data_IF_512836176697
#
_entry.id   IF_512836176697
#
_cell.length_a   1.000
_cell.length_b   1.000
_cell.length_c   1.000
_cell.angle_alpha   90.00
_cell.angle_beta   90.00
_cell.angle_gamma   90.00
#
_symmetry.space_group_name_H-M   'P 1'
#
loop_
_entity.id
_entity.type
_entity.pdbx_description
1 polymer ?
#
# COMPACT_ATOMS: atom_id res chain seq x y z
N UNK A 1 1.62 -3.36 3.42
CA UNK A 1 1.76 -4.27 2.05
C UNK A 1 0.62 -5.73 2.54
N UNK A 2 0.40 -6.33 3.60
CA UNK A 2 -0.46 -7.25 3.89
C UNK A 2 -2.13 -6.87 4.10
N UNK A 3 -2.37 -5.72 4.21
CA UNK A 3 -3.44 -4.90 3.74
C UNK A 3 -4.30 -4.87 2.53
N UNK A 4 -2.67 -4.12 1.81
CA UNK A 4 -3.31 -4.17 0.24
C UNK A 4 -3.58 -5.62 -0.35
N UNK A 5 -3.20 -6.93 0.04
CA UNK A 5 -3.01 -8.49 -0.05
C UNK A 5 -4.27 -8.59 0.24
N UNK A 6 -4.86 -8.24 1.24
CA UNK A 6 -6.06 -8.70 1.83
C UNK A 6 -7.24 -7.85 1.05
N UNK A 7 -7.00 -6.20 0.68
CA UNK A 7 -7.81 -5.34 -0.51
C UNK A 7 -8.00 -5.87 -1.36
N UNK A 8 -6.47 -6.32 -1.93
CA UNK A 8 -6.95 -7.14 -3.66
C UNK A 8 -7.64 -8.18 -3.53
N UNK A 9 -7.67 -9.18 -2.68
CA UNK A 9 -8.59 -10.80 -2.42
C UNK A 9 -9.61 -10.34 -2.21
N UNK A 10 -10.13 -9.38 -1.36
CA UNK A 10 -11.51 -9.06 -1.06
C UNK A 10 -12.18 -8.55 -2.39
N UNK A 11 -11.44 -7.19 -3.04
CA UNK A 11 -11.76 -6.68 -4.19
C UNK A 11 -12.12 -7.78 -5.37
N UNK A 12 -11.24 -8.93 -5.29
CA UNK A 12 -11.56 -9.74 -6.55
C UNK A 12 -12.51 -10.90 -6.28
N UNK A 13 -12.71 -10.92 -4.58
CA UNK A 13 -14.27 -11.49 -4.55
C UNK A 13 -15.71 -11.32 -4.71
N UNK A 14 -15.37 -9.78 -4.65
CA UNK A 14 -16.76 -8.89 -4.86
C UNK A 14 -16.83 -8.66 -6.41
N UNK A 15 -15.32 -8.60 -7.37
CA UNK A 15 -16.04 -8.34 -8.69
C UNK A 15 -16.52 -9.79 -9.57
N UNK A 16 -16.27 -11.04 -8.70
CA UNK A 16 -16.60 -12.22 -9.40
C UNK A 16 -18.00 -12.42 -9.59
N UNK A 17 -18.44 -11.88 -8.87
CA UNK A 17 -20.45 -12.33 -8.60
C UNK A 17 -20.57 -11.51 -10.06
N UNK A 18 -20.47 -10.11 -10.66
CA UNK A 18 -20.67 -9.75 -11.49
C UNK A 18 -20.85 -9.60 -13.02
N UNK A 19 -19.90 -10.42 -13.51
CA UNK A 19 -19.39 -10.73 -15.24
C UNK A 19 -19.09 -12.17 -15.90
N UNK A 20 -20.49 -12.38 -16.00
CA UNK A 20 -20.66 -13.62 -16.26
C UNK A 20 -20.29 -13.72 -18.26
N UNK A 21 -18.66 -13.19 -17.92
CA UNK A 21 -18.15 -13.15 -19.14
C UNK A 21 -17.54 -14.89 -19.20
N UNK A 22 -17.83 -15.09 -20.99
CA UNK A 22 -17.39 -16.15 -21.22
C UNK A 22 -16.02 -16.49 -20.99
N UNK A 23 -15.77 -17.44 -20.08
CA UNK A 23 -14.89 -18.21 -19.58
C UNK A 23 -13.14 -17.92 -20.23
N UNK A 24 -12.96 -16.93 -20.30
CA UNK A 24 -11.34 -16.84 -20.76
C UNK A 24 -10.37 -17.78 -20.05
N UNK A 25 -9.81 -18.44 -20.30
CA UNK A 25 -9.08 -19.39 -19.77
C UNK A 25 -7.72 -18.89 -18.99
N UNK A 26 -7.34 -17.66 -19.91
CA UNK A 26 -6.50 -17.25 -19.00
C UNK A 26 -6.53 -16.35 -18.15
N UNK A 27 -7.58 -15.69 -18.47
CA UNK A 27 -8.20 -15.09 -17.00
C UNK A 27 -8.33 -15.80 -15.65
N UNK A 28 -9.17 -17.04 -15.73
CA UNK A 28 -9.36 -17.88 -14.80
C UNK A 28 -7.81 -18.62 -14.13
N UNK A 29 -6.51 -18.69 -14.82
CA UNK A 29 -5.61 -18.99 -14.37
C UNK A 29 -4.54 -17.72 -13.93
N UNK A 30 -4.73 -16.32 -14.10
CA UNK A 30 -4.43 -15.50 -13.54
C UNK A 30 -4.93 -14.98 -12.38
N UNK A 31 -6.40 -15.53 -11.91
CA UNK A 31 -6.87 -15.33 -10.78
C UNK A 31 -6.56 -16.47 -10.15
N UNK A 32 -6.77 -17.60 -10.69
CA UNK A 32 -5.76 -18.55 -9.46
C UNK A 32 -4.21 -18.95 -9.06
N UNK A 33 -3.70 -18.57 -10.28
CA UNK A 33 -2.35 -18.28 -9.73
C UNK A 33 -2.08 -17.18 -8.57
N UNK A 34 -2.75 -15.54 -8.84
CA UNK A 34 -2.77 -14.34 -8.01
C UNK A 34 -2.92 -15.13 -6.66
N UNK A 35 -4.16 -15.63 -6.43
CA UNK A 35 -4.95 -15.89 -4.99
C UNK A 35 -4.04 -16.78 -4.31
N UNK A 36 -3.40 -17.83 -5.56
CA UNK A 36 -2.05 -18.78 -4.75
C UNK A 36 -1.12 -17.99 -4.42
N UNK A 37 -0.41 -17.41 -5.24
CA UNK A 37 0.80 -16.25 -4.50
C UNK A 37 0.70 -15.55 -3.61
N UNK A 38 -0.57 -14.76 -3.02
CA UNK A 38 -1.33 -13.71 -2.55
C UNK A 38 -1.38 -14.75 -1.12
N UNK A 39 -1.97 -15.70 -0.94
CA UNK A 39 -2.32 -16.47 0.15
C UNK A 39 -0.69 -17.39 0.50
N UNK A 40 0.36 -17.72 -0.11
CA UNK A 40 1.46 -17.87 0.02
C UNK A 40 2.25 -17.11 0.72
N UNK A 41 2.15 -15.91 0.08
CA UNK A 41 2.92 -14.39 0.88
C UNK A 41 2.07 -13.95 2.20
N UNK A 42 1.32 -14.11 2.16
CA UNK A 42 0.52 -13.92 3.53
C UNK A 42 0.76 -14.84 4.72
N UNK A 43 1.16 -16.93 4.57
CA UNK A 43 1.56 -17.16 5.13
C UNK A 43 3.55 -16.84 5.66
N UNK A 44 3.85 -16.40 4.51
CA UNK A 44 5.55 -16.28 4.34
C UNK A 44 5.66 -14.99 5.62
N UNK A 45 4.70 -13.82 5.41
CA UNK A 45 4.74 -12.72 6.37
C UNK A 45 4.26 -13.23 7.45
N UNK A 46 3.53 -14.09 7.56
CA UNK A 46 3.11 -14.54 9.56
C UNK A 46 4.02 -15.77 9.97
N UNK A 47 4.71 -16.38 8.89
CA UNK A 47 5.66 -17.15 9.77
C UNK A 47 7.01 -16.28 10.00
N UNK A 48 7.67 -14.98 9.82
CA UNK A 48 8.54 -14.32 10.30
C UNK A 48 7.94 -13.99 11.89
N UNK A 49 7.23 -13.22 12.61
CA UNK A 49 6.73 -13.45 13.50
C UNK A 49 6.45 -13.93 14.38
N UNK A 50 5.76 -15.22 13.82
CA UNK A 50 5.87 -16.31 14.99
C UNK A 50 6.56 -17.11 14.86
N UNK A 51 7.84 -17.21 13.63
CA UNK A 51 9.26 -17.90 13.71
C UNK A 51 10.02 -17.29 15.09
N UNK A 52 10.44 -16.00 14.96
CA UNK A 52 10.95 -15.45 15.59
C UNK A 52 10.22 -15.17 17.24
N UNK A 53 8.89 -15.11 17.74
CA UNK A 53 8.97 -15.96 19.18
C UNK A 53 8.95 -17.03 19.52
N UNK A 54 8.62 -18.20 18.51
CA UNK A 54 9.06 -19.34 18.75
C UNK A 54 10.70 -19.93 19.57
N UNK A 55 11.33 -19.16 18.48
CA UNK A 55 12.70 -19.10 18.67
C UNK A 55 13.45 -18.32 20.31
N UNK A 56 12.61 -17.50 20.45
CA UNK A 56 13.03 -16.35 22.05
C UNK A 56 12.13 -17.46 22.24
N UNK A 57 11.33 -17.44 22.81
CA UNK A 57 10.52 -18.83 23.60
C UNK A 57 9.66 -17.36 24.17
N UNK A 58 8.97 -16.58 23.03
CA UNK A 58 7.77 -15.01 23.37
C UNK A 58 6.64 -16.16 23.56
N UNK A 59 5.97 -16.05 24.83
CA UNK A 59 4.08 -16.97 24.79
C UNK A 59 3.73 -15.38 23.92
N UNK A 60 2.95 -15.41 22.90
CA UNK A 60 2.27 -14.75 22.32
C UNK A 60 0.44 -14.67 22.70
N UNK A 61 0.45 -13.71 23.08
CA UNK A 61 -1.21 -13.71 23.50
C UNK A 61 -1.87 -13.02 22.70
N UNK A 62 -2.37 -13.79 21.78
CA UNK A 62 -3.40 -14.31 20.65
C UNK A 62 -4.59 -12.84 20.89
N UNK A 63 -5.15 -12.57 21.78
CA UNK A 63 -6.19 -11.53 22.24
C UNK A 63 -6.07 -10.47 21.87
N UNK A 64 -4.81 -10.27 22.80
CA UNK A 64 -4.47 -8.77 23.15
C UNK A 64 -3.72 -8.27 21.50
N UNK A 65 -2.89 -9.12 20.81
CA UNK A 65 -2.18 -8.65 19.65
C UNK A 65 -3.24 -8.45 19.02
N UNK A 66 -4.68 -9.17 18.59
CA UNK A 66 -5.79 -9.18 17.80
C UNK A 66 -6.42 -7.60 17.93
N UNK A 67 -6.71 -7.56 19.42
CA UNK A 67 -7.47 -6.11 20.03
C UNK A 67 -6.22 -4.98 19.65
N UNK A 68 -5.46 -5.20 19.86
CA UNK A 68 -4.05 -4.03 19.10
C UNK A 68 -4.12 -3.85 17.54
N UNK A 69 -4.21 -4.94 17.02
CA UNK A 69 -4.12 -4.80 15.60
C UNK A 69 -5.27 -4.56 14.97
N UNK A 70 -6.59 -4.83 15.95
CA UNK A 70 -7.75 -4.03 14.85
C UNK A 70 -8.16 -2.61 14.40
N UNK A 71 -7.46 -2.08 14.79
CA UNK A 71 -7.67 -0.74 14.71
C UNK A 71 -6.68 -0.27 13.09
N UNK A 72 -5.24 -0.71 13.12
CA UNK A 72 -4.55 -1.13 12.52
C UNK A 72 -5.25 -1.78 11.30
N UNK A 73 -5.90 -2.74 10.94
CA UNK A 73 -6.26 -3.62 10.02
C UNK A 73 -7.62 -2.53 9.04
N UNK A 74 -8.16 -2.14 10.31
CA UNK A 74 -9.86 -1.17 9.72
C UNK A 74 -9.05 0.47 8.85
N UNK A 75 -7.58 0.93 9.25
CA UNK A 75 -7.19 1.85 8.80
C UNK A 75 -6.89 1.86 7.45
N UNK A 76 -5.68 0.47 7.37
CA UNK A 76 -4.57 0.03 6.30
C UNK A 76 -6.02 -0.79 5.21
N UNK A 77 -6.95 -1.04 5.65
CA UNK A 77 -7.87 -1.83 5.25
C UNK A 77 -8.71 -1.36 3.81
N UNK A 78 -9.21 0.17 4.72
CA UNK A 78 -10.15 0.99 3.79
C UNK A 78 -9.08 1.79 2.50
N UNK A 79 -7.33 2.27 2.94
CA UNK A 79 -6.24 2.71 2.02
C UNK A 79 -6.33 1.32 0.87
N UNK A 80 -5.93 0.06 1.33
CA UNK A 80 -5.66 -0.65 0.34
C UNK A 80 -7.22 -0.95 -0.72
N UNK A 81 -8.13 -1.20 -0.28
CA UNK A 81 -9.44 -1.60 -0.78
C UNK A 81 -9.28 -0.30 -2.43
N UNK A 82 -9.05 1.14 -1.77
CA UNK A 82 -9.30 2.46 -2.33
C UNK A 82 -8.08 2.18 -3.66
N UNK A 83 -7.41 1.93 -3.04
CA UNK A 83 -5.50 1.60 -3.99
C UNK A 83 -6.12 0.79 -5.20
N UNK A 84 -6.25 -0.39 -4.65
CA UNK A 84 -6.35 -1.51 -5.29
C UNK A 84 -7.39 -1.40 -6.46
N UNK A 85 -8.52 -0.98 -6.48
CA UNK A 85 -9.83 -0.37 -6.88
C UNK A 85 -9.27 0.58 -8.02
N UNK A 86 -8.78 1.81 -7.46
CA UNK A 86 -7.99 2.93 -8.61
C UNK A 86 -7.18 2.05 -9.22
N UNK A 87 -6.48 1.34 -9.21
CA UNK A 87 -5.13 0.72 -10.15
C UNK A 87 -5.98 -0.25 -10.96
N UNK A 88 -6.90 -1.00 -10.63
CA UNK A 88 -7.05 -2.59 -11.05
C UNK A 88 -7.45 -2.21 -12.79
N UNK A 89 -8.21 -0.91 -12.95
CA UNK A 89 -8.31 -0.59 -14.47
C UNK A 89 -7.52 -0.31 -15.20
N UNK A 90 -6.54 0.17 -14.41
CA UNK A 90 -5.51 0.35 -15.20
C UNK A 90 -4.45 -0.57 -15.79
N UNK A 91 -4.22 -1.12 -14.81
CA UNK A 91 -2.94 -2.42 -15.00
C UNK A 91 -3.02 -3.54 -14.95
N UNK A 92 -4.59 -4.01 -14.77
CA UNK A 92 -5.27 -5.36 -14.55
C UNK A 92 -4.85 -6.14 -13.63
N UNK A 93 -5.63 -7.26 -13.56
CA UNK A 93 -5.70 -7.96 -12.28
C UNK A 93 -4.24 -8.87 -11.91
N UNK A 94 -3.37 -9.05 -12.89
CA UNK A 94 -2.66 -10.32 -13.15
C UNK A 94 -1.30 -9.51 -12.28
N UNK A 95 -1.05 -7.95 -13.35
CA UNK A 95 -0.50 -7.16 -12.63
C UNK A 95 -0.42 -6.41 -11.37
N UNK A 96 -1.86 -6.56 -11.35
CA UNK A 96 -1.96 -5.88 -9.61
C UNK A 96 -2.08 -7.11 -8.82
N UNK A 97 -2.00 -8.11 -8.50
CA UNK A 97 -1.67 -9.17 -7.84
C UNK A 97 -0.60 -9.15 -7.98
N UNK A 98 0.69 -9.65 -8.65
CA UNK A 98 1.91 -9.27 -8.16
C UNK A 98 2.41 -7.73 -8.03
N UNK A 99 2.07 -6.62 -8.23
CA UNK A 99 2.35 -5.49 -7.07
C UNK A 99 2.07 -5.39 -5.55
N UNK A 100 0.63 -5.95 -5.27
CA UNK A 100 0.10 -6.21 -4.16
C UNK A 100 1.32 -6.98 -3.09
N UNK A 101 1.42 -8.18 -3.75
CA UNK A 101 2.73 -9.36 -3.33
C UNK A 101 4.23 -8.14 -3.05
N UNK A 102 4.66 -7.46 -4.18
CA UNK A 102 5.53 -7.04 -3.85
C UNK A 102 6.09 -5.98 -3.65
N UNK A 103 4.71 -4.84 -3.76
CA UNK A 103 4.50 -3.81 -2.68
C UNK A 103 5.17 -2.46 -3.77
N UNK A 104 5.11 -1.26 -3.31
CA UNK A 104 5.40 0.19 -4.03
C UNK A 104 4.72 0.03 -5.29
N UNK A 105 3.17 0.26 -4.99
CA UNK A 105 2.76 -0.34 -6.33
C UNK A 105 2.28 1.63 -6.78
N UNK A 106 2.00 1.98 -5.97
CA UNK A 106 1.58 3.56 -6.67
C UNK A 106 2.91 3.96 -7.32
N UNK A 107 3.88 3.95 -7.08
CA UNK A 107 5.40 4.52 -7.02
C UNK A 107 6.43 3.95 -8.49
N UNK A 108 6.18 2.75 -8.09
CA UNK A 108 7.11 1.98 -9.17
C UNK A 108 6.13 1.17 -9.96
N UNK A 109 5.04 0.67 -9.41
CA UNK A 109 4.60 -0.81 -10.22
C UNK A 109 4.26 0.42 -11.40
N UNK A 110 2.42 0.53 -11.07
CA UNK A 110 1.75 1.56 -11.59
C UNK A 110 2.41 2.20 -13.05
N UNK A 111 3.69 3.02 -12.54
CA UNK A 111 3.97 4.09 -13.67
C UNK A 111 5.07 3.05 -14.89
N UNK A 112 5.24 2.05 -14.53
CA UNK A 112 6.26 1.21 -14.96
C UNK A 112 5.56 0.21 -16.01
N UNK A 113 4.26 0.58 -15.39
CA UNK A 113 3.17 -0.58 -16.52
C UNK A 113 2.70 0.05 -17.22
N UNK A 114 2.16 1.80 -17.16
CA UNK A 114 1.80 2.53 -18.17
C UNK A 114 2.86 2.78 -19.15
N UNK A 115 4.13 3.30 -18.86
CA UNK A 115 4.86 3.33 -19.47
C UNK A 115 5.06 2.47 -20.65
N UNK A 116 5.28 1.17 -20.21
CA UNK A 116 5.66 -0.28 -20.94
C UNK A 116 4.06 -0.19 -21.64
N UNK A 117 3.24 0.13 -21.70
CA UNK A 117 2.11 0.02 -22.13
C UNK A 117 1.61 0.82 -23.66
N UNK A 118 2.48 2.79 -23.12
CA UNK A 118 2.72 3.58 -24.09
C UNK A 118 3.57 3.23 -25.07
N UNK A 119 4.58 2.44 -24.85
CA UNK A 119 5.54 2.62 -25.63
C UNK A 119 4.82 1.21 -26.47
N UNK A 120 4.59 0.04 -26.20
CA UNK A 120 3.81 -0.81 -26.88
C UNK A 120 3.04 -0.58 -27.58
N UNK A 121 2.10 1.08 -27.83
CA UNK A 121 1.43 1.58 -28.26
C UNK A 121 -0.50 0.86 -28.24
N UNK A 122 -0.61 0.35 -26.61
CA UNK A 122 -1.56 -0.66 -26.25
C UNK A 122 -1.98 0.27 -25.14
N UNK A 123 -3.86 0.21 -25.44
CA UNK A 123 -4.66 1.39 -24.30
C UNK A 123 -4.72 0.13 -23.31
N UNK A 124 -4.74 1.18 -22.08
CA UNK A 124 -4.80 0.47 -20.39
C UNK A 124 -6.84 -0.13 -20.74
N UNK A 125 -6.60 -1.54 -20.37
CA UNK A 125 -7.84 -2.49 -20.06
C UNK A 125 -8.14 -3.42 -21.43
N UNK A 126 -7.06 -3.48 -22.46
CA UNK A 126 -6.76 -3.76 -23.43
C UNK A 126 -6.64 -5.50 -22.99
N UNK A 127 -6.68 -6.68 -23.51
CA UNK A 127 -6.15 -8.00 -22.94
C UNK A 127 -4.54 -7.80 -23.33
N UNK A 128 -4.04 -7.18 -24.48
CA UNK A 128 -2.50 -6.84 -24.57
C UNK A 128 -1.94 -6.42 -23.94
N UNK A 129 -2.57 -5.21 -23.64
CA UNK A 129 -2.38 -4.33 -22.39
C UNK A 129 -2.10 -5.25 -20.82
N UNK A 130 -2.79 -5.78 -20.55
CA UNK A 130 -2.95 -5.95 -19.60
C UNK A 130 -1.33 -7.66 -19.51
N UNK A 131 -1.04 -8.20 -20.25
CA UNK A 131 -0.31 -8.80 -20.77
C UNK A 131 1.62 -8.06 -20.71
N UNK A 132 1.45 -6.67 -21.14
CA UNK A 132 2.45 -5.89 -20.80
C UNK A 132 2.99 -5.54 -20.07
N UNK A 133 1.66 -5.00 -18.93
CA UNK A 133 1.63 -4.79 -17.63
C UNK A 133 2.41 -5.65 -16.88
N UNK A 134 1.35 -7.01 -17.03
CA UNK A 134 2.21 -7.89 -15.95
C UNK A 134 3.81 -8.19 -16.25
N UNK A 135 4.35 -8.27 -17.34
CA UNK A 135 5.64 -8.17 -17.75
C UNK A 135 6.53 -6.50 -17.31
N UNK A 136 6.00 -5.98 -17.22
CA UNK A 136 6.62 -4.79 -16.42
C UNK A 136 6.73 -4.90 -15.25
N UNK A 137 5.43 -5.23 -14.76
CA UNK A 137 5.55 -5.04 -12.89
C UNK A 137 6.41 -6.20 -12.72
N UNK A 138 6.78 -7.23 -13.69
CA UNK A 138 7.53 -8.63 -12.89
C UNK A 138 8.96 -8.08 -13.33
N UNK A 139 9.29 -7.22 -14.35
CA UNK A 139 10.32 -6.56 -14.71
C UNK A 139 11.17 -5.87 -13.62
N UNK A 140 10.37 -4.79 -13.40
CA UNK A 140 10.54 -3.81 -12.46
C UNK A 140 10.34 -4.41 -11.04
N UNK A 141 9.66 -5.44 -10.68
CA UNK A 141 9.84 -6.21 -9.33
C UNK A 141 11.22 -6.74 -9.18
N UNK A 142 11.83 -7.69 -10.54
CA UNK A 142 13.21 -8.36 -10.24
C UNK A 142 14.23 -6.86 -9.83
N UNK A 143 14.01 -6.14 -10.44
CA UNK A 143 15.08 -5.05 -10.89
C UNK A 143 15.18 -4.05 -9.42
N UNK A 144 14.11 -4.25 -8.34
CA UNK A 144 13.83 -3.52 -7.19
C UNK A 144 13.93 -4.24 -6.53
N UNK A 145 13.79 -5.86 -6.36
CA UNK A 145 13.98 -6.76 -5.22
C UNK A 145 15.88 -6.83 -5.40
N UNK A 146 16.16 -7.20 -6.73
CA UNK A 146 18.05 -7.03 -6.77
C UNK A 146 18.89 -5.69 -6.17
N UNK A 147 18.40 -4.42 -6.19
CA UNK A 147 18.75 -3.65 -6.22
C UNK A 147 18.28 -3.42 -4.01
N UNK A 148 17.69 -3.73 -4.05
CA UNK A 148 17.60 -3.84 -2.41
C UNK A 148 18.25 -5.01 -1.85
N UNK A 149 18.39 -6.16 -2.34
CA UNK A 149 18.74 -7.72 -1.92
C UNK A 149 20.45 -7.04 -1.75
N UNK A 150 21.31 -6.45 -3.56
CA UNK A 150 22.67 -6.08 -2.97
C UNK A 150 22.93 -4.55 -2.36
N UNK A 151 21.82 -3.76 -2.22
CA UNK A 151 21.91 -3.12 -1.15
C UNK A 151 21.90 -3.49 0.31
N UNK A 152 21.27 -4.51 0.66
CA UNK A 152 21.44 -4.76 1.80
C UNK A 152 22.42 -5.88 2.34
N UNK A 153 23.30 -6.71 1.16
CA UNK A 153 24.52 -7.00 1.37
C UNK A 153 25.20 -6.15 1.25
N UNK A 154 25.92 -5.19 0.53
CA UNK A 154 27.18 -4.37 0.66
C UNK A 154 26.88 -3.26 1.38
N UNK A 155 25.64 -2.77 2.04
CA UNK A 155 25.48 -1.79 3.20
C UNK A 155 25.40 -2.05 4.25
N UNK A 156 24.90 -3.11 4.91
CA UNK A 156 24.69 -3.76 5.90
C UNK A 156 25.81 -3.68 6.80
N UNK A 157 27.18 -3.63 6.45
CA UNK A 157 28.54 -3.99 7.51
C UNK A 157 28.88 -2.68 7.62
N UNK A 158 28.40 -1.72 6.51
CA UNK A 158 28.56 -0.06 6.72
C UNK A 158 28.17 0.51 7.65
N UNK A 159 26.93 -0.12 7.59
CA UNK A 159 25.53 0.85 8.48
C UNK A 159 25.39 0.84 9.70
N UNK A 160 25.84 -0.23 10.52
CA UNK A 160 26.12 -0.41 11.78
C UNK A 160 26.98 0.90 12.00
N UNK A 161 28.10 0.88 12.11
CA UNK A 161 28.85 2.22 12.63
C UNK A 161 28.76 3.46 12.27
N UNK A 162 27.77 3.50 11.12
CA UNK A 162 27.13 5.14 10.77
C UNK A 162 25.82 5.28 12.11
N UNK A 163 24.91 4.22 11.81
CA UNK A 163 23.79 4.14 12.65
C UNK A 163 24.18 4.70 13.97
N UNK A 164 24.84 3.77 14.47
CA UNK A 164 25.71 4.05 16.22
C UNK A 164 25.99 6.01 16.35
N UNK A 165 26.28 6.17 15.32
CA UNK A 165 27.10 7.15 15.24
C UNK A 165 25.72 8.78 15.87
N UNK A 166 26.10 9.05 17.01
CA UNK A 166 25.52 10.10 18.11
C UNK A 166 25.14 11.12 17.22
N UNK A 167 25.76 11.64 15.96
CA UNK A 167 25.66 12.72 15.43
C UNK A 167 24.65 12.50 13.96
N UNK A 168 24.29 10.88 13.64
CA UNK A 168 23.34 10.84 12.41
C UNK A 168 22.21 10.28 13.52
N UNK A 169 22.00 9.71 14.53
CA UNK A 169 21.36 9.03 15.35
C UNK A 169 19.89 9.54 14.73
N UNK A 170 19.86 10.87 15.00
CA UNK A 170 18.66 11.73 14.68
C UNK A 170 17.86 11.95 13.19
N UNK A 171 18.84 11.80 12.62
CA UNK A 171 18.00 11.42 11.43
C UNK A 171 18.08 10.73 10.69
N UNK A 172 18.52 9.07 11.13
CA UNK A 172 18.04 8.15 11.13
C UNK A 172 16.70 7.99 11.91
N UNK A 173 16.54 8.50 13.56
CA UNK A 173 15.13 8.33 13.74
C UNK A 173 13.89 9.05 13.01
N UNK A 174 14.33 10.17 12.23
CA UNK A 174 13.53 10.94 11.59
C UNK A 174 13.66 10.73 10.05
N UNK A 175 13.73 9.75 10.00
CA UNK A 175 13.84 9.42 8.14
C UNK A 175 12.70 9.06 7.50
N UNK A 176 11.80 8.03 8.10
CA UNK A 176 10.71 7.71 7.96
C UNK A 176 9.38 8.95 7.73
N UNK A 177 9.13 9.47 9.03
CA UNK A 177 8.40 10.54 8.88
C UNK A 177 9.10 11.82 7.89
N UNK A 178 10.23 12.05 8.12
CA UNK A 178 10.68 12.56 6.41
C UNK A 178 10.57 12.42 5.52
N UNK A 179 10.65 11.28 5.16
CA UNK A 179 10.20 10.49 4.05
C UNK A 179 8.60 10.22 3.22
N UNK A 180 7.68 10.29 4.57
CA UNK A 180 6.52 10.38 4.21
C UNK A 180 5.93 11.71 3.79
N UNK A 181 6.69 12.82 4.48
CA UNK A 181 6.55 14.18 3.98
C UNK A 181 6.71 14.78 2.71
N UNK A 182 8.00 14.08 1.89
CA UNK A 182 8.20 14.16 0.72
C UNK A 182 7.46 13.60 -0.47
N UNK A 183 6.80 12.43 0.32
CA UNK A 183 5.74 11.36 -0.54
C UNK A 183 4.68 12.43 -0.70
N UNK A 184 4.20 13.20 0.40
CA UNK A 184 2.67 13.51 0.78
C UNK A 184 2.84 14.93 -0.04
N UNK A 185 4.25 15.68 -0.08
CA UNK A 185 4.29 16.82 -0.78
C UNK A 185 3.96 17.13 -2.09
N UNK A 186 3.85 16.85 -3.08
CA UNK A 186 3.53 16.43 -4.83
C UNK A 186 2.14 16.60 -4.59
N UNK A 187 0.96 15.66 -3.47
CA UNK A 187 -0.25 15.66 -3.82
C UNK A 187 -0.88 16.68 -2.93
N UNK A 188 0.01 17.71 -2.09
CA UNK A 188 -0.31 18.77 -1.74
C UNK A 188 -0.43 19.76 -2.96
N UNK A 189 0.62 19.68 -3.84
CA UNK A 189 0.70 20.44 -4.57
C UNK A 189 -0.43 20.66 -5.92
N UNK A 190 -0.81 19.01 -5.91
CA UNK A 190 -1.63 18.66 -7.20
C UNK A 190 -3.41 19.21 -6.61
N UNK A 191 -3.57 18.71 -5.41
CA UNK A 191 -5.07 19.03 -4.88
C UNK A 191 -4.36 20.12 -3.73
N UNK A 192 -4.51 20.83 -3.36
CA UNK A 192 -4.55 21.98 -1.99
C UNK A 192 -5.54 21.93 -1.53
N UNK A 193 -6.76 21.99 -2.39
CA UNK A 193 -8.05 22.21 -1.59
C UNK A 193 -9.12 20.98 -0.64
N UNK A 194 -8.04 19.93 -1.32
CA UNK A 194 -8.08 17.91 -1.39
C UNK A 194 -7.78 17.88 0.68
N UNK A 195 -5.98 18.74 0.38
CA UNK A 195 -5.54 18.55 1.12
C UNK A 195 -5.18 19.51 2.61
N UNK A 196 -6.42 20.11 3.13
CA UNK A 196 -6.72 20.85 4.03
C UNK A 196 -6.87 20.05 5.07
N UNK A 197 -7.99 19.53 4.84
CA UNK A 197 -8.68 18.86 6.26
C UNK A 197 -7.40 17.56 6.58
N UNK A 198 -7.39 16.77 5.65
CA UNK A 198 -6.19 15.69 6.22
C UNK A 198 -4.87 15.85 6.93
N UNK A 199 -4.46 17.06 6.71
CA UNK A 199 -3.55 17.93 7.07
C UNK A 199 -3.90 18.47 8.24
N UNK A 200 -4.86 19.35 8.00
CA UNK A 200 -5.18 20.23 9.50
C UNK A 200 -6.19 19.87 10.83
N UNK A 201 -6.82 18.31 10.31
CA UNK A 201 -7.86 17.54 11.36
C UNK A 201 -6.54 17.12 12.39
N UNK A 202 -5.67 16.32 11.75
CA UNK A 202 -4.68 15.40 13.09
C UNK A 202 -3.35 16.62 13.82
N UNK A 203 -3.48 17.75 12.68
CA UNK A 203 -2.75 18.89 13.64
C UNK A 203 -3.95 19.19 14.87
N UNK A 204 -4.77 20.12 14.71
CA UNK A 204 -5.66 20.16 15.77
C UNK A 204 -6.14 19.24 16.97
N UNK A 205 -6.33 18.11 16.20
CA UNK A 205 -6.77 17.08 17.19
C UNK A 205 -5.37 16.83 18.36
N UNK A 206 -4.36 16.94 17.95
CA UNK A 206 -2.97 16.72 18.82
C UNK A 206 -2.61 17.69 19.79
N UNK A 207 -3.17 19.22 19.18
CA UNK A 207 -3.86 20.29 19.81
C UNK A 207 -4.75 20.13 20.90
N UNK A 208 -5.67 19.73 20.70
CA UNK A 208 -7.04 19.70 21.64
C UNK A 208 -6.92 18.78 22.73
N UNK A 209 -6.38 17.31 22.10
CA UNK A 209 -6.25 16.33 23.22
C UNK A 209 -5.21 16.14 23.89
N UNK A 210 -4.16 16.75 23.08
CA UNK A 210 -3.01 16.40 23.89
C UNK A 210 -2.26 14.90 22.97
N UNK A 211 -0.84 15.24 23.12
CA UNK A 211 0.43 14.43 22.29
C UNK A 211 -0.10 12.72 22.68
N UNK A 212 -0.67 13.04 24.65
CA UNK A 212 -0.25 11.57 25.02
C UNK A 212 -1.59 10.79 24.49
N UNK A 213 -2.73 11.23 24.51
CA UNK A 213 -4.23 10.63 24.12
C UNK A 213 -4.52 10.55 22.92
N UNK A 214 -3.79 11.33 21.89
CA UNK A 214 -3.69 11.23 20.82
C UNK A 214 -2.71 9.98 20.33
N UNK A 215 -1.65 9.56 20.55
CA UNK A 215 -0.95 8.36 20.61
C UNK A 215 -1.42 7.08 20.71
N UNK A 216 -2.13 7.54 21.83
CA UNK A 216 -2.74 6.11 22.39
C UNK A 216 -4.05 5.56 21.72
N UNK A 217 -4.76 6.79 21.03
CA UNK A 217 -6.10 6.23 20.21
C UNK A 217 -5.44 6.44 18.54
N UNK A 218 -4.18 7.04 17.92
CA UNK A 218 -3.90 7.41 16.80
C UNK A 218 -4.57 6.92 15.57
N UNK A 219 -5.13 5.33 15.78
CA UNK A 219 -5.26 4.37 14.92
C UNK A 219 -7.06 4.93 14.67
N UNK A 220 -8.01 5.49 15.41
CA UNK A 220 -9.57 5.70 15.85
C UNK A 220 -9.56 6.93 14.80
N UNK A 221 -8.43 8.17 15.62
CA UNK A 221 -8.71 9.53 15.06
C UNK A 221 -8.44 9.07 13.38
N UNK A 222 -7.36 8.26 12.89
CA UNK A 222 -7.09 8.34 11.25
C UNK A 222 -7.96 7.90 11.20
N UNK A 223 -8.99 6.66 11.02
CA UNK A 223 -10.40 6.73 10.75
C UNK A 223 -11.20 7.68 10.67
N UNK A 224 -11.39 8.17 11.39
CA UNK A 224 -12.21 9.39 11.29
C UNK A 224 -11.68 10.69 10.73
N UNK A 225 -10.39 10.90 10.57
CA UNK A 225 -9.72 11.86 9.50
C UNK A 225 -10.14 10.84 7.69
N UNK A 226 -10.28 9.84 7.60
CA UNK A 226 -10.21 9.16 6.50
C UNK A 226 -11.55 10.05 6.24
N UNK A 227 -12.68 9.44 6.76
CA UNK A 227 -14.26 9.96 6.47
C UNK A 227 -14.45 11.01 6.70
N UNK A 228 -13.70 11.66 7.42
CA UNK A 228 -14.30 13.39 7.17
C UNK A 228 -13.41 13.84 5.80
N UNK A 229 -12.10 13.53 5.32
CA UNK A 229 -11.39 14.19 4.24
C UNK A 229 -12.59 13.36 3.27
N UNK A 230 -12.77 12.28 3.20
CA UNK A 230 -13.55 11.87 1.89
C UNK A 230 -15.24 12.64 1.83
N UNK A 231 -15.82 12.58 3.10
CA UNK A 231 -17.15 13.85 2.84
C UNK A 231 -16.61 14.81 2.75
N UNK A 232 -15.47 15.65 2.86
CA UNK A 232 -15.13 16.83 2.73
C UNK A 232 -15.10 17.19 1.17
N UNK A 233 -14.33 16.23 0.67
CA UNK A 233 -13.85 15.89 -1.18
C UNK A 233 -15.09 15.65 -1.52
N UNK A 234 -15.90 14.90 -1.27
CA UNK A 234 -17.45 15.39 -2.15
C UNK A 234 -18.07 15.91 -1.50
N UNK A 235 -18.55 16.93 -0.92
CA UNK A 235 -18.89 18.26 -0.77
C UNK A 235 -18.18 19.18 -1.52
N UNK A 236 -16.88 19.33 -1.52
CA UNK A 236 -16.44 20.15 -2.89
C UNK A 236 -16.42 19.99 -4.40
N UNK A 237 -16.78 18.58 -4.38
CA UNK A 237 -16.85 18.16 -5.85
C UNK A 237 -18.02 18.32 -6.39
N UNK A 238 -19.28 18.04 -5.40
CA UNK A 238 -20.59 18.84 -5.11
C UNK A 238 -20.73 20.25 -5.87
N UNK A 239 -19.96 21.39 -5.58
CA UNK A 239 -19.95 22.62 -5.57
C UNK A 239 -19.30 23.20 -6.60
N UNK A 240 -18.70 21.81 -7.08
CA UNK A 240 -17.88 22.47 -8.65
C UNK A 240 -16.90 23.09 -8.42
N UNK A 241 -16.24 23.03 -7.45
CA UNK A 241 -14.84 24.06 -6.90
C UNK A 241 -13.87 22.57 -7.20
N UNK A 242 -13.70 21.71 -7.55
CA UNK A 242 -12.86 20.65 -8.49
C UNK A 242 -13.41 19.70 -9.19
N UNK A 243 -12.50 19.33 -10.51
CA UNK A 243 -12.75 18.87 -11.28
C UNK A 243 -12.63 17.21 -10.92
N UNK A 244 -13.03 16.18 -11.33
CA UNK A 244 -12.32 15.12 -11.00
C UNK A 244 -11.64 14.48 -12.24
#
# INVERSE_FOLDING_TARGET
>A
MIVGMLGACVANLFIEEENDMKENSFYNKIHRLGRITVVCALISFMAVPFGLAAVNGISMNIPEILKNAIPLLLTFSISGICENLSFMPIIGSGALYMSCVTGNVSNMKVPAAVNAMEVAGYTAGSDRADVVAIIAVAASTFVTTAIVFLGMLFLAPLFEPIYNNAFLQPAFQNMVPALMGALLFPFILKAPKQAIVPIALPIIAILVIGRKVFSSNQSYIMVGVIILSVIYSLALYKKGKISA
#
